data_IF_389239659045
#
_entry.id   IF_389239659045
#
_cell.length_a   1.000
_cell.length_b   1.000
_cell.length_c   1.000
_cell.angle_alpha   90.00
_cell.angle_beta   90.00
_cell.angle_gamma   90.00
#
_symmetry.space_group_name_H-M   'P 1'
#
loop_
_entity.id
_entity.type
_entity.pdbx_description
1 polymer ?
#
# COMPACT_ATOMS: atom_id res chain seq x y z
N UNK A 1 -14.70 -16.53 -10.83
CA UNK A 1 -13.29 -16.42 -10.34
C UNK A 1 -13.46 -14.89 -9.67
N UNK A 2 -13.08 -14.55 -8.57
CA UNK A 2 -13.44 -12.86 -8.23
C UNK A 2 -12.53 -12.33 -8.67
N UNK A 3 -12.44 -11.35 -9.12
CA UNK A 3 -11.81 -10.36 -9.58
C UNK A 3 -10.05 -10.33 -9.11
N UNK A 4 -9.87 -10.33 -7.53
CA UNK A 4 -8.98 -10.04 -6.79
C UNK A 4 -7.99 -11.47 -7.18
N UNK A 5 -8.61 -12.79 -7.26
CA UNK A 5 -8.20 -13.98 -6.88
C UNK A 5 -7.50 -14.00 -8.31
N UNK A 6 -8.10 -13.45 -9.41
CA UNK A 6 -7.44 -13.86 -11.12
C UNK A 6 -6.13 -12.62 -10.82
N UNK A 7 -6.41 -11.39 -10.31
CA UNK A 7 -5.05 -10.31 -9.85
C UNK A 7 -3.62 -10.75 -9.39
N UNK A 8 -4.44 -11.46 -8.06
CA UNK A 8 -2.87 -11.90 -6.91
C UNK A 8 -2.43 -13.55 -8.11
N UNK A 9 -3.08 -13.96 -8.71
CA UNK A 9 -2.87 -15.32 -9.55
C UNK A 9 -1.70 -14.59 -10.64
N UNK A 10 -2.08 -13.68 -10.96
CA UNK A 10 -1.06 -13.32 -12.28
C UNK A 10 0.06 -12.49 -11.75
N UNK A 11 0.13 -11.63 -10.61
CA UNK A 11 1.11 -10.91 -10.17
C UNK A 11 2.25 -11.53 -8.74
N UNK A 12 1.32 -12.60 -7.95
CA UNK A 12 2.30 -13.50 -7.16
C UNK A 12 2.22 -12.60 -5.95
N UNK A 13 3.76 -13.28 -6.13
CA UNK A 13 4.19 -12.31 -4.92
C UNK A 13 4.71 -10.51 -5.12
N UNK A 14 4.36 -10.34 -5.82
CA UNK A 14 4.05 -9.03 -6.37
C UNK A 14 2.62 -8.15 -5.95
N UNK A 15 1.68 -8.78 -5.53
CA UNK A 15 0.49 -8.46 -5.21
C UNK A 15 0.56 -8.45 -4.17
N UNK A 16 0.62 -7.35 -2.86
CA UNK A 16 0.94 -7.03 -1.55
C UNK A 16 -0.46 -6.68 -0.68
N UNK A 17 -0.68 -7.73 0.13
CA UNK A 17 -1.63 -6.99 1.44
C UNK A 17 -1.38 -6.58 2.06
N UNK A 18 -0.90 -4.77 2.14
CA UNK A 18 -0.63 -3.70 2.87
C UNK A 18 -1.11 -4.14 4.26
N UNK A 19 -0.02 -3.88 5.11
CA UNK A 19 -0.02 -3.64 6.99
C UNK A 19 0.55 -2.64 7.04
N UNK A 20 0.16 -1.68 7.69
CA UNK A 20 0.41 -0.39 8.58
C UNK A 20 1.55 -0.97 9.45
N UNK A 21 3.14 -0.41 9.81
CA UNK A 21 3.81 -0.49 10.83
C UNK A 21 3.63 0.29 12.21
N UNK A 22 2.58 1.08 11.40
CA UNK A 22 1.88 2.15 12.69
C UNK A 22 1.04 0.81 13.26
N UNK A 23 0.20 0.25 12.74
CA UNK A 23 -1.36 -0.60 13.37
C UNK A 23 -0.72 -0.85 14.60
N UNK A 24 0.18 -1.46 14.90
CA UNK A 24 0.90 -1.80 15.91
C UNK A 24 1.22 -0.99 17.41
N UNK A 25 1.56 0.20 16.61
CA UNK A 25 1.56 1.07 17.57
C UNK A 25 0.55 1.91 18.20
N UNK A 26 -0.71 1.48 17.08
CA UNK A 26 -2.22 2.34 17.80
C UNK A 26 -2.24 0.92 18.66
N UNK A 27 -2.37 -0.39 18.34
CA UNK A 27 -2.60 -1.43 19.70
C UNK A 27 -1.92 -1.23 20.84
N UNK A 28 -1.12 -0.29 20.58
CA UNK A 28 -0.23 -0.70 21.99
C UNK A 28 -0.44 0.70 22.93
N UNK A 29 -0.88 1.77 22.41
CA UNK A 29 -1.35 3.16 22.77
C UNK A 29 -0.28 3.73 22.93
N UNK A 30 1.01 3.39 21.79
CA UNK A 30 2.06 4.00 21.37
C UNK A 30 3.25 3.56 22.19
N UNK A 31 2.96 2.80 23.20
CA UNK A 31 4.17 1.73 23.80
C UNK A 31 4.54 1.05 23.01
N UNK A 32 6.14 1.45 22.48
CA UNK A 32 7.24 0.39 22.07
C UNK A 32 7.47 1.24 20.86
N UNK A 33 6.98 2.01 20.25
CA UNK A 33 7.14 2.69 19.01
C UNK A 33 8.20 3.43 18.68
N UNK A 34 9.15 3.98 19.84
CA UNK A 34 10.38 4.72 19.28
C UNK A 34 11.29 4.17 18.17
N UNK A 35 11.80 3.04 18.08
CA UNK A 35 12.83 2.40 17.23
C UNK A 35 11.83 3.11 15.99
N UNK A 36 10.40 2.43 15.74
CA UNK A 36 9.78 2.90 14.29
C UNK A 36 9.38 4.48 13.83
N UNK A 37 9.19 4.98 14.93
CA UNK A 37 9.50 6.62 14.70
C UNK A 37 11.02 6.60 14.57
N UNK A 38 12.10 6.45 15.06
CA UNK A 38 13.24 6.48 14.67
C UNK A 38 13.35 6.59 13.21
N UNK A 39 13.11 5.49 12.32
CA UNK A 39 13.14 5.23 11.27
C UNK A 39 12.27 5.45 10.45
N UNK A 40 11.04 5.97 10.70
CA UNK A 40 10.28 6.46 9.35
C UNK A 40 10.83 8.37 9.12
N UNK A 41 11.52 8.84 9.90
CA UNK A 41 12.14 10.28 9.66
C UNK A 41 13.03 9.65 8.54
N UNK A 42 13.73 8.38 8.10
CA UNK A 42 14.51 8.27 6.66
C UNK A 42 13.58 7.97 5.41
N UNK A 43 13.73 9.16 4.47
CA UNK A 43 12.50 9.01 3.19
C UNK A 43 12.56 7.78 2.68
N UNK A 44 13.54 7.46 2.68
CA UNK A 44 13.68 5.78 1.82
C UNK A 44 13.18 4.77 2.56
N UNK A 45 13.10 4.62 3.56
CA UNK A 45 12.03 3.16 4.12
C UNK A 45 11.07 3.86 4.51
N UNK A 46 10.43 5.32 4.54
CA UNK A 46 9.02 5.70 4.17
C UNK A 46 8.54 5.06 2.94
N UNK A 47 9.68 5.42 2.10
CA UNK A 47 9.10 5.12 0.50
C UNK A 47 9.21 3.37 0.08
N UNK A 48 10.03 2.53 0.73
CA UNK A 48 9.71 1.84 0.56
C UNK A 48 9.29 0.57 1.51
N UNK A 49 8.36 0.85 2.30
CA UNK A 49 7.18 0.82 3.15
C UNK A 49 6.03 0.97 2.45
N UNK A 50 5.37 0.10 2.00
CA UNK A 50 3.65 0.49 1.02
C UNK A 50 2.51 1.01 2.32
N UNK A 51 2.86 0.60 3.43
CA UNK A 51 2.06 0.62 4.65
C UNK A 51 2.15 2.37 5.00
N UNK A 52 3.34 3.19 4.63
CA UNK A 52 3.46 4.23 5.21
C UNK A 52 3.01 5.51 4.40
N UNK A 53 3.33 6.75 4.93
CA UNK A 53 2.77 7.74 3.76
C UNK A 53 3.82 8.66 4.14
N UNK A 54 3.75 9.91 3.12
CA UNK A 54 4.49 11.57 3.40
C UNK A 54 3.42 12.21 3.10
N UNK A 55 3.03 13.16 3.84
CA UNK A 55 2.19 14.17 3.49
C UNK A 55 2.50 15.49 4.24
N UNK A 56 1.96 16.60 3.18
CA UNK A 56 2.05 17.55 4.26
C UNK A 56 0.44 18.63 4.15
N UNK A 57 0.19 18.94 5.93
CA UNK A 57 -1.27 18.92 5.63
C UNK A 57 -1.06 19.12 7.66
N UNK A 58 -2.73 19.98 7.39
CA UNK A 58 -2.36 19.95 8.81
C UNK A 58 -3.14 18.83 9.65
N UNK A 59 -2.70 19.12 11.14
CA UNK A 59 -2.68 18.26 11.96
C UNK A 59 -4.55 17.97 12.14
N UNK A 60 -5.10 17.28 12.25
CA UNK A 60 -6.74 17.02 12.29
C UNK A 60 -7.43 17.79 11.19
N UNK A 61 -7.09 17.90 10.03
CA UNK A 61 -7.45 18.11 8.58
C UNK A 61 -7.94 16.73 7.74
N UNK A 62 -7.32 15.82 8.08
CA UNK A 62 -7.64 14.65 7.65
C UNK A 62 -6.76 13.40 7.67
N UNK A 63 -7.55 11.79 7.78
CA UNK A 63 -6.50 11.20 8.41
C UNK A 63 -5.91 10.07 7.06
N UNK A 64 -4.47 10.20 7.12
CA UNK A 64 -3.84 10.01 6.38
C UNK A 64 -4.17 8.03 6.43
N UNK A 65 -4.39 7.08 5.25
CA UNK A 65 -4.74 5.74 5.05
C UNK A 65 -4.06 4.81 4.04
N UNK A 66 -3.53 4.31 4.49
CA UNK A 66 -2.82 3.68 3.02
C UNK A 66 -3.70 2.49 2.23
N UNK A 67 -3.90 2.56 0.95
CA UNK A 67 -3.88 1.32 0.30
C UNK A 67 -4.45 -0.41 0.98
N UNK A 68 -5.25 -0.82 0.86
CA UNK A 68 -5.37 -1.99 1.07
C UNK A 68 -4.60 -3.18 0.69
N UNK A 69 -3.87 -2.90 -0.66
CA UNK A 69 -3.52 -3.76 -1.63
C UNK A 69 -2.42 -2.77 -2.30
N UNK A 70 -1.24 -3.22 -2.78
CA UNK A 70 -0.20 -2.76 -3.19
C UNK A 70 0.41 -4.03 -4.25
N UNK A 71 1.36 -3.03 -5.52
CA UNK A 71 1.85 -4.14 -6.48
C UNK A 71 3.29 -3.45 -6.67
N UNK A 72 3.72 -4.57 -6.31
CA UNK A 72 5.45 -4.50 -6.55
C UNK A 72 6.02 -4.42 -8.09
N UNK A 73 5.83 -3.75 -8.65
CA UNK A 73 5.45 -3.60 -10.19
C UNK A 73 7.06 -3.71 -10.72
N UNK A 74 7.44 -4.91 -11.84
CA UNK A 74 8.94 -5.25 -11.90
C UNK A 74 8.95 -4.72 -13.59
N UNK A 75 7.66 -5.23 -13.86
CA UNK A 75 7.22 -4.59 -15.28
C UNK A 75 6.29 -4.04 -16.12
N UNK A 76 5.89 -3.49 -17.31
CA UNK A 76 5.38 -3.02 -17.77
C UNK A 76 3.72 -3.60 -17.60
N UNK A 77 4.07 -4.51 -17.75
CA UNK A 77 3.14 -6.46 -17.74
C UNK A 77 2.57 -5.63 -16.36
N UNK A 78 2.83 -5.54 -15.53
CA UNK A 78 2.79 -5.45 -14.14
C UNK A 78 1.65 -4.36 -13.74
N UNK A 79 2.00 -3.22 -14.34
CA UNK A 79 1.11 -2.04 -14.18
C UNK A 79 -0.12 -2.12 -15.16
N UNK A 80 0.11 -3.06 -16.25
CA UNK A 80 -1.23 -3.13 -17.23
C UNK A 80 -1.89 -4.08 -16.55
N UNK A 81 -2.08 -4.87 -15.90
CA UNK A 81 -2.27 -5.82 -15.12
C UNK A 81 -3.34 -5.18 -14.13
N UNK A 82 -2.86 -4.30 -13.24
CA UNK A 82 -3.27 -3.56 -12.37
C UNK A 82 -4.45 -2.57 -12.59
N UNK A 83 -3.92 -1.93 -13.75
CA UNK A 83 -5.03 -1.03 -14.71
C UNK A 83 -5.95 -2.04 -15.09
N UNK A 84 -5.81 -2.88 -15.57
CA UNK A 84 -6.99 -3.89 -16.64
C UNK A 84 -8.20 -4.48 -15.17
N UNK A 85 -7.55 -4.66 -13.84
CA UNK A 85 -8.31 -5.18 -13.19
C UNK A 85 -9.28 -3.86 -12.07
N UNK A 86 -8.45 -2.38 -12.58
CA UNK A 86 -9.34 -1.49 -11.77
C UNK A 86 -10.86 -1.36 -12.97
N UNK A 87 -10.24 -1.12 -13.88
CA UNK A 87 -11.23 -0.64 -15.47
C UNK A 87 -12.27 -2.51 -15.28
N UNK A 88 -11.94 -3.57 -14.55
CA UNK A 88 -12.93 -4.56 -14.64
C UNK A 88 -14.29 -4.26 -13.65
N UNK A 89 -15.31 -5.25 -14.32
CA UNK A 89 -16.51 -4.81 -13.68
C UNK A 89 -16.98 -5.68 -12.39
N UNK A 90 -15.53 -6.13 -12.00
CA UNK A 90 -15.61 -6.90 -10.42
C UNK A 90 -15.25 -5.72 -9.66
N UNK A 91 -14.56 -4.70 -10.16
CA UNK A 91 -13.90 -3.86 -9.80
C UNK A 91 -14.97 -2.48 -9.71
N UNK A 92 -15.60 -2.35 -10.59
CA UNK A 92 -16.94 -1.08 -10.46
C UNK A 92 -17.34 -0.24 -9.58
N UNK A 93 -17.23 -1.25 -8.56
CA UNK A 93 -17.96 -0.41 -6.59
C UNK A 93 -17.02 -0.27 -6.10
N UNK A 94 -15.78 -0.24 -6.71
CA UNK A 94 -14.82 0.64 -5.83
C UNK A 94 -14.52 2.08 -6.64
N UNK A 95 -14.70 2.81 -5.73
CA UNK A 95 -14.40 4.03 -6.08
C UNK A 95 -14.21 4.80 -4.86
N UNK A 96 -13.11 5.94 -5.06
CA UNK A 96 -12.56 6.18 -3.93
C UNK A 96 -11.16 5.55 -3.10
N UNK A 97 -10.93 4.68 -4.07
CA UNK A 97 -9.76 4.02 -3.38
C UNK A 97 -8.43 4.37 -4.17
N UNK A 98 -7.29 4.29 -3.62
CA UNK A 98 -5.94 4.76 -3.97
C UNK A 98 -5.22 2.63 -4.14
N UNK A 99 -4.71 2.42 -5.26
CA UNK A 99 -4.07 1.32 -5.51
C UNK A 99 -2.35 1.76 -5.62
N UNK A 100 -1.33 1.35 -4.62
CA UNK A 100 0.13 1.72 -5.01
C UNK A 100 0.32 0.76 -6.06
N UNK A 101 0.98 1.22 -7.14
CA UNK A 101 1.94 0.45 -8.35
C UNK A 101 2.93 1.19 -8.43
N UNK A 102 3.87 0.78 -7.75
CA UNK A 102 5.70 1.17 -7.21
C UNK A 102 6.35 0.37 -7.62
N UNK A 103 7.49 -0.18 -8.68
CA UNK A 103 8.09 -0.68 -8.14
C UNK A 103 8.90 -1.28 -7.14
N UNK A 104 8.38 -0.95 -6.50
CA UNK A 104 9.06 -0.99 -4.62
C UNK A 104 9.97 -1.77 -4.45
N UNK A 105 11.14 -1.39 -4.02
CA UNK A 105 12.07 -2.27 -3.57
C UNK A 105 11.93 -3.54 -3.08
N UNK A 106 11.84 -4.57 -3.97
CA UNK A 106 11.98 -5.88 -3.12
C UNK A 106 13.38 -6.05 -3.14
N UNK A 107 14.02 -6.05 -1.88
CA UNK A 107 15.13 -6.61 -1.09
C UNK A 107 14.00 -8.02 -0.36
#
# INVERSE_FOLDING_TARGET
>A
MLGWELLASRLKARFIKVQSPLDDCVKANGTGADALFARIKNPYFLRDEPGLTQTLGWVDAWTSRASSYAVAAESAEDVAAAIAFLLADTSRWMSGSTMAVDGGLLT
#
